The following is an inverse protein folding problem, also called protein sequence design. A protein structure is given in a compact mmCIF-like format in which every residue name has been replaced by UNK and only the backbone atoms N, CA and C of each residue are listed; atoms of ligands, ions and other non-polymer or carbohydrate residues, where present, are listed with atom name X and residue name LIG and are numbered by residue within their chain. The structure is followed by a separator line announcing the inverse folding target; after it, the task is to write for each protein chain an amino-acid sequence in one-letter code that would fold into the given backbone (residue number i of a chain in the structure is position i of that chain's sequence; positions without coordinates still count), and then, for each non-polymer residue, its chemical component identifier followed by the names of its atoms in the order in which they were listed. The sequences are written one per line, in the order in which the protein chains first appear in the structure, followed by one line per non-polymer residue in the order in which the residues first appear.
data_IF_233954267836
#
_entry.id   IF_233954267836
#
_cell.length_a   1.000
_cell.length_b   1.000
_cell.length_c   1.000
_cell.angle_alpha   90.00
_cell.angle_beta   90.00
_cell.angle_gamma   90.00
#
_symmetry.space_group_name_H-M   'P 1'
#
loop_
_entity.id
_entity.type
_entity.pdbx_description
1 polymer ?
#
# COMPACT_ATOMS: atom_id res chain seq x y z
N UNK A 1 -31.08 -2.24 -25.65
CA UNK A 1 -32.60 -1.58 -24.75
C UNK A 1 -32.45 -2.02 -23.65
N UNK A 2 -32.35 -1.23 -22.80
CA UNK A 2 -32.90 -1.25 -21.37
C UNK A 2 -34.50 -1.08 -21.19
N UNK A 3 -34.93 -2.14 -20.89
CA UNK A 3 -36.31 -1.81 -20.00
C UNK A 3 -36.80 -1.16 -19.20
N UNK A 4 -38.03 -0.30 -19.33
CA UNK A 4 -38.27 0.35 -18.15
C UNK A 4 -38.10 0.73 -16.63
N UNK A 5 -37.52 2.07 -16.45
CA UNK A 5 -36.97 2.05 -15.39
C UNK A 5 -37.95 2.50 -13.79
N UNK A 6 -38.67 0.98 -13.63
CA UNK A 6 -39.45 1.50 -12.65
C UNK A 6 -38.63 0.83 -11.55
N UNK A 7 -38.77 1.67 -10.70
CA UNK A 7 -38.19 1.77 -9.02
C UNK A 7 -38.16 0.54 -8.37
N UNK A 8 -36.98 -0.15 -8.63
CA UNK A 8 -36.88 -1.89 -7.69
C UNK A 8 -37.49 -1.58 -6.36
N UNK A 9 -38.45 -2.00 -5.98
CA UNK A 9 -38.80 -1.71 -4.13
C UNK A 9 -38.04 -3.22 -3.57
N UNK A 10 -37.17 -3.07 -2.76
CA UNK A 10 -36.24 -3.82 -1.93
C UNK A 10 -37.10 -4.42 -0.81
N UNK A 11 -37.57 -5.53 -0.56
CA UNK A 11 -38.04 -6.02 0.76
C UNK A 11 -37.02 -5.86 1.99
N UNK A 12 -37.57 -5.92 3.45
CA UNK A 12 -37.05 -5.81 4.46
C UNK A 12 -35.72 -6.88 4.37
N UNK A 13 -35.87 -8.26 3.95
CA UNK A 13 -34.74 -9.24 4.26
C UNK A 13 -33.83 -8.96 3.48
N UNK A 14 -34.00 -7.87 2.17
CA UNK A 14 -33.01 -7.86 1.38
C UNK A 14 -31.71 -6.41 2.04
N UNK A 15 -32.70 -5.98 2.69
CA UNK A 15 -32.00 -4.77 2.95
C UNK A 15 -31.54 -5.14 4.79
N UNK A 16 -31.84 -5.78 5.04
CA UNK A 16 -30.70 -6.27 6.56
C UNK A 16 -29.80 -7.64 6.04
N UNK A 17 -30.21 -7.98 4.78
CA UNK A 17 -28.70 -8.88 4.03
C UNK A 17 -27.91 -8.18 3.67
N UNK A 18 -28.32 -6.72 3.18
CA UNK A 18 -27.11 -5.99 2.41
C UNK A 18 -26.31 -5.27 3.36
N UNK A 19 -27.38 -5.09 4.93
CA UNK A 19 -26.70 -4.04 5.68
C UNK A 19 -25.66 -4.87 6.77
N UNK A 20 -25.63 -6.13 6.77
CA UNK A 20 -24.70 -7.24 7.25
C UNK A 20 -22.90 -7.28 6.28
N UNK A 21 -23.95 -7.28 4.73
CA UNK A 21 -22.76 -7.94 4.36
C UNK A 21 -21.75 -5.94 4.18
N UNK A 22 -22.80 -4.90 4.58
CA UNK A 22 -21.75 -3.85 4.25
C UNK A 22 -21.20 -3.76 5.75
N UNK A 23 -21.66 -4.64 6.96
CA UNK A 23 -20.46 -4.74 7.84
C UNK A 23 -19.05 -4.96 7.40
N UNK A 24 -19.37 -6.43 6.40
CA UNK A 24 -18.60 -7.90 6.46
C UNK A 24 -17.53 -7.31 5.23
N UNK A 25 -17.87 -6.58 4.62
CA UNK A 25 -17.06 -6.44 2.77
C UNK A 25 -17.17 -5.29 2.43
N UNK A 26 -18.56 -4.66 2.72
CA UNK A 26 -18.77 -3.26 2.34
C UNK A 26 -19.46 -2.87 1.00
N UNK A 27 -20.04 -1.55 1.13
CA UNK A 27 -21.12 -1.27 -0.25
C UNK A 27 -20.54 -1.90 -1.39
N UNK A 28 -19.78 -1.60 -2.37
CA UNK A 28 -19.60 -1.97 -3.32
C UNK A 28 -19.63 -3.40 -3.73
N UNK A 29 -18.97 -4.23 -2.54
CA UNK A 29 -19.07 -5.82 -2.64
C UNK A 29 -20.79 -6.49 -2.34
N UNK A 30 -21.13 -5.68 -1.28
CA UNK A 30 -22.55 -5.97 -1.05
C UNK A 30 -23.34 -5.87 -2.15
N UNK A 31 -23.23 -4.29 -3.13
CA UNK A 31 -23.89 -4.38 -4.23
C UNK A 31 -23.39 -5.37 -5.18
N UNK A 32 -22.47 -5.44 -5.70
CA UNK A 32 -22.91 -6.78 -6.75
C UNK A 32 -23.03 -7.88 -6.01
N UNK A 33 -23.29 -8.17 -5.05
CA UNK A 33 -23.77 -9.49 -4.56
C UNK A 33 -25.34 -9.33 -4.70
N UNK A 34 -25.96 -8.96 -3.62
CA UNK A 34 -27.11 -8.47 -4.20
C UNK A 34 -27.57 -7.57 -5.32
N UNK A 35 -26.78 -7.02 -6.79
CA UNK A 35 -26.99 -6.66 -7.36
C UNK A 35 -28.04 -4.86 -6.66
N UNK A 36 -28.21 -4.46 -5.93
CA UNK A 36 -28.39 -3.62 -5.00
C UNK A 36 -27.05 -2.15 -5.57
N UNK A 37 -27.80 -0.89 -6.02
CA UNK A 37 -26.91 -0.03 -5.85
C UNK A 37 -26.06 0.71 -4.89
N UNK A 38 -24.91 0.62 -5.14
CA UNK A 38 -23.73 0.67 -3.90
C UNK A 38 -24.35 2.06 -2.56
N UNK A 39 -24.35 2.91 -3.53
CA UNK A 39 -24.99 4.53 -2.52
C UNK A 39 -26.45 4.07 -1.98
N UNK A 40 -27.36 3.39 -2.46
CA UNK A 40 -28.46 2.81 -1.38
C UNK A 40 -28.14 2.04 0.03
N UNK A 41 -27.10 1.03 -0.24
CA UNK A 41 -27.03 0.77 0.84
C UNK A 41 -26.38 1.62 1.59
N UNK A 42 -25.13 2.90 1.53
CA UNK A 42 -25.08 3.59 2.25
C UNK A 42 -25.75 4.36 3.00
N UNK A 43 -26.68 4.80 2.34
CA UNK A 43 -28.03 5.16 2.89
C UNK A 43 -28.56 4.60 4.18
N UNK A 44 -28.90 3.18 3.52
CA UNK A 44 -29.43 2.21 4.57
C UNK A 44 -28.51 2.35 5.88
N UNK A 45 -27.46 1.84 5.64
CA UNK A 45 -26.23 1.92 6.44
C UNK A 45 -26.04 3.12 7.23
N UNK A 46 -26.11 4.66 6.73
CA UNK A 46 -26.18 5.16 7.39
C UNK A 46 -27.20 5.83 8.48
N UNK A 47 -28.74 5.58 7.92
CA UNK A 47 -29.74 5.52 9.07
C UNK A 47 -30.32 4.32 9.33
N UNK A 48 -29.04 3.62 10.06
CA UNK A 48 -29.14 2.20 10.73
C UNK A 48 -28.27 2.77 11.59
N UNK A 49 -27.13 3.41 12.04
CA UNK A 49 -25.89 4.22 12.49
C UNK A 49 -24.66 2.93 12.26
N UNK A 50 -24.93 2.25 11.27
CA UNK A 50 -23.66 1.27 10.80
C UNK A 50 -22.28 2.00 10.91
N UNK A 51 -22.52 3.00 9.97
CA UNK A 51 -21.21 3.84 9.29
C UNK A 51 -20.21 3.68 10.42
N UNK A 52 -20.06 4.24 11.72
CA UNK A 52 -19.21 4.55 12.78
C UNK A 52 -18.22 3.30 13.01
N UNK A 53 -19.68 1.81 13.10
CA UNK A 53 -18.91 0.96 13.59
C UNK A 53 -17.68 0.41 12.02
N UNK A 54 -18.66 0.25 10.96
CA UNK A 54 -17.52 0.26 9.80
C UNK A 54 -16.18 0.77 9.63
N UNK A 55 -16.25 2.17 10.30
CA UNK A 55 -14.82 2.89 10.23
C UNK A 55 -14.12 2.53 11.01
N UNK A 56 -14.30 2.11 12.50
CA UNK A 56 -13.91 1.90 13.49
C UNK A 56 -12.96 0.69 13.13
N UNK A 57 -13.40 -0.27 12.51
CA UNK A 57 -13.35 -2.02 11.94
C UNK A 57 -11.87 -1.50 11.13
N UNK A 58 -12.51 -0.60 9.80
CA UNK A 58 -11.44 -0.48 9.25
C UNK A 58 -10.27 0.27 9.69
N UNK A 59 -10.20 1.34 10.58
CA UNK A 59 -9.19 2.08 11.17
C UNK A 59 -8.25 0.95 11.91
N UNK A 60 -8.94 -0.41 12.62
CA UNK A 60 -8.49 -1.26 13.25
C UNK A 60 -7.45 -2.17 12.63
N UNK A 61 -7.96 -2.43 11.31
CA UNK A 61 -7.46 -3.35 10.65
C UNK A 61 -6.29 -2.08 9.36
N UNK A 62 -6.17 -0.95 9.27
CA UNK A 62 -5.27 -0.30 8.68
C UNK A 62 -4.33 0.19 10.00
N UNK A 63 -4.73 -0.21 11.48
CA UNK A 63 -3.68 0.03 12.34
C UNK A 63 -2.58 -1.10 12.20
N UNK A 64 -3.57 -2.14 12.37
CA UNK A 64 -2.96 -3.78 12.51
C UNK A 64 -1.98 -3.89 11.42
N UNK A 65 -2.40 -3.45 10.14
CA UNK A 65 -1.67 -3.56 8.47
C UNK A 65 -0.02 -2.66 9.00
N UNK A 66 -0.04 -1.48 9.67
CA UNK A 66 0.92 -0.62 9.81
C UNK A 66 1.20 -1.70 11.09
N UNK A 67 1.43 -2.07 12.02
CA UNK A 67 2.39 -2.58 12.29
C UNK A 67 2.79 -3.83 12.33
N UNK A 68 1.99 -5.06 11.46
CA UNK A 68 2.90 -5.83 10.94
C UNK A 68 3.44 -4.94 9.47
N UNK A 69 3.40 -4.11 8.93
CA UNK A 69 4.19 -3.63 8.24
C UNK A 69 5.86 -3.17 8.90
N UNK A 70 5.69 -2.47 10.07
CA UNK A 70 6.46 -1.84 11.14
C UNK A 70 7.44 -3.49 11.28
N UNK A 71 6.81 -4.04 11.83
CA UNK A 71 7.55 -5.60 12.74
C UNK A 71 8.05 -6.40 11.25
N UNK A 72 7.91 -6.46 10.05
CA UNK A 72 8.42 -7.10 8.38
C UNK A 72 9.98 -6.07 8.76
N UNK A 73 9.57 -4.49 8.16
CA UNK A 73 10.63 -3.73 8.71
C UNK A 73 11.72 -3.81 9.41
N UNK A 74 11.53 -3.95 10.68
CA UNK A 74 12.40 -4.15 11.96
C UNK A 74 13.44 -5.53 11.31
N UNK A 75 12.07 -6.32 11.10
CA UNK A 75 13.31 -8.59 10.69
C UNK A 75 14.11 -7.90 9.63
N UNK A 76 13.52 -7.19 8.37
CA UNK A 76 14.36 -6.95 7.11
C UNK A 76 15.73 -5.94 7.69
N UNK A 77 15.56 -5.24 8.48
CA UNK A 77 16.53 -4.47 9.36
C UNK A 77 17.77 -5.24 9.81
N UNK A 78 17.47 -6.05 10.82
CA UNK A 78 17.65 -6.47 11.58
C UNK A 78 18.49 -7.61 10.94
N UNK A 79 18.08 -8.35 9.81
CA UNK A 79 18.78 -9.26 8.62
C UNK A 79 19.91 -8.85 8.12
N UNK A 80 19.83 -7.78 7.62
CA UNK A 80 20.67 -6.69 7.37
C UNK A 80 21.56 -6.57 7.85
N UNK A 81 21.57 -5.99 9.41
CA UNK A 81 22.66 -5.90 10.26
C UNK A 81 23.47 -7.32 10.53
N UNK A 82 22.78 -8.24 10.34
CA UNK A 82 23.86 -9.47 10.65
C UNK A 82 24.29 -9.79 9.64
N UNK A 83 23.37 -9.84 8.26
CA UNK A 83 24.74 -9.70 7.03
C UNK A 83 25.80 -8.97 7.44
N UNK A 84 25.45 -7.73 7.21
CA UNK A 84 26.61 -6.92 7.59
C UNK A 84 28.40 -7.51 8.19
N UNK A 85 27.71 -7.80 9.42
CA UNK A 85 28.73 -8.45 10.52
C UNK A 85 29.28 -9.62 10.17
N UNK A 86 28.91 -10.33 9.07
CA UNK A 86 29.28 -11.30 8.28
C UNK A 86 30.29 -11.03 7.32
N UNK A 87 29.84 -9.70 6.50
CA UNK A 87 30.94 -9.33 5.70
C UNK A 87 32.12 -8.31 6.10
N UNK A 88 31.87 -8.11 7.44
CA UNK A 88 33.16 -7.42 8.25
C UNK A 88 33.78 -8.79 8.55
N UNK A 89 33.59 -9.71 9.50
CA UNK A 89 34.29 -11.11 9.41
C UNK A 89 35.03 -11.46 8.14
N UNK A 90 34.20 -12.06 7.23
CA UNK A 90 34.60 -12.49 5.76
C UNK A 90 35.97 -11.84 5.53
N UNK A 91 35.82 -10.04 5.41
CA UNK A 91 36.95 -9.54 4.66
C UNK A 91 38.67 -9.58 5.66
N UNK A 92 38.31 -9.36 6.96
CA UNK A 92 38.79 -9.57 8.03
C UNK A 92 39.68 -11.23 7.58
N UNK A 93 38.83 -11.86 7.48
CA UNK A 93 39.61 -13.57 7.20
C UNK A 93 40.03 -13.53 5.43
N UNK A 94 39.78 -12.77 4.62
CA UNK A 94 40.34 -12.45 3.33
C UNK A 94 41.60 -12.04 3.24
N UNK A 95 42.98 -12.91 2.53
CA UNK A 95 43.66 -12.77 2.55
C UNK A 95 43.90 -11.70 0.83
N UNK A 96 43.09 -11.59 0.35
CA UNK A 96 42.89 -11.22 -1.43
C UNK A 96 42.50 -10.35 -1.25
N UNK A 97 43.16 -8.85 -1.68
CA UNK A 97 42.51 -7.36 -1.28
C UNK A 97 41.51 -7.02 -2.18
N UNK A 98 41.28 -7.69 -3.02
CA UNK A 98 39.95 -7.49 -3.68
C UNK A 98 38.60 -8.04 -3.26
N UNK A 99 38.68 -9.62 -2.69
CA UNK A 99 37.69 -9.85 -2.12
C UNK A 99 37.47 -8.84 -1.20
N UNK A 100 38.40 -8.54 0.02
CA UNK A 100 38.25 -7.75 0.88
C UNK A 100 37.36 -6.05 1.01
N UNK A 101 37.81 -5.69 -0.77
CA UNK A 101 36.94 -4.62 -1.03
C UNK A 101 35.75 -4.48 -1.70
N UNK A 102 35.60 -5.86 -2.45
CA UNK A 102 33.72 -6.35 -2.34
C UNK A 102 33.14 -6.69 -1.35
N UNK A 103 33.72 -7.08 -0.45
CA UNK A 103 33.00 -7.82 1.20
C UNK A 103 33.15 -6.38 1.61
N UNK A 104 33.40 -5.46 1.68
CA UNK A 104 33.37 -3.70 2.59
C UNK A 104 32.53 -3.14 1.51
N UNK A 105 32.20 -2.97 0.25
CA UNK A 105 31.49 -2.46 -0.49
C UNK A 105 30.11 -3.31 -0.23
N UNK A 106 29.86 -4.40 0.00
CA UNK A 106 29.03 -4.83 0.20
C UNK A 106 28.74 -5.35 1.38
N UNK A 107 29.26 -4.74 2.79
CA UNK A 107 28.74 -4.54 4.37
C UNK A 107 28.19 -3.04 4.21
N UNK A 108 28.97 -1.74 3.76
CA UNK A 108 28.42 -0.40 3.51
C UNK A 108 26.32 -0.95 2.75
N UNK A 109 26.45 -1.73 1.35
CA UNK A 109 25.52 -1.27 1.28
C UNK A 109 24.37 -2.32 2.10
N UNK A 110 24.62 -3.46 3.08
CA UNK A 110 23.77 -3.99 3.83
C UNK A 110 23.34 -2.62 5.27
N UNK A 111 24.36 -2.65 5.49
CA UNK A 111 24.31 -1.06 6.50
C UNK A 111 23.68 -0.11 6.27
N UNK A 112 23.62 0.33 5.16
CA UNK A 112 23.07 1.63 4.53
C UNK A 112 21.04 1.14 4.38
N UNK A 113 20.99 -0.05 4.07
CA UNK A 113 20.14 -0.64 3.98
C UNK A 113 19.40 -0.78 5.24
N UNK A 114 19.87 -1.60 6.48
CA UNK A 114 19.72 -1.87 7.54
C UNK A 114 19.16 -0.53 8.43
N UNK A 115 19.88 0.71 7.92
CA UNK A 115 19.32 2.19 8.60
C UNK A 115 18.52 2.77 8.51
N UNK A 116 18.15 2.55 6.69
CA UNK A 116 17.11 3.10 6.03
C UNK A 116 15.46 2.32 6.68
N UNK A 117 15.79 0.90 6.70
CA UNK A 117 14.69 0.05 7.22
C UNK A 117 14.13 0.62 8.74
N UNK A 118 15.79 1.09 9.44
CA UNK A 118 15.28 1.26 10.79
C UNK A 118 13.99 2.22 11.29
N UNK A 119 13.53 1.59 12.27
CA UNK A 119 12.18 2.67 12.85
C UNK A 119 12.92 3.96 13.38
N UNK A 120 13.83 3.84 14.23
CA UNK A 120 15.12 5.19 14.86
C UNK A 120 15.65 5.98 13.67
N UNK A 121 16.02 5.49 12.69
CA UNK A 121 16.00 6.63 11.60
C UNK A 121 14.64 7.46 11.21
N UNK A 122 14.55 7.82 12.20
CA UNK A 122 13.33 9.05 11.62
C UNK A 122 13.48 9.66 10.68
N UNK A 123 12.56 9.63 9.49
CA UNK A 123 12.70 10.41 8.25
C UNK A 123 13.74 11.13 7.92
N UNK A 124 14.19 11.24 7.07
CA UNK A 124 15.90 12.28 6.95
C UNK A 124 14.86 13.70 6.98
N UNK A 125 15.22 14.01 8.16
CA UNK A 125 14.64 15.78 8.20
C UNK A 125 14.65 16.63 6.71
N UNK A 126 15.54 16.06 6.16
CA UNK A 126 15.69 17.02 4.90
C UNK A 126 15.31 16.51 3.88
N UNK A 127 14.58 15.49 3.46
CA UNK A 127 13.90 14.56 2.02
C UNK A 127 12.76 15.32 2.25
N UNK A 128 12.86 16.51 1.32
CA UNK A 128 11.29 16.79 0.67
C UNK A 128 11.25 15.62 -0.35
N UNK A 129 10.11 14.76 -0.24
CA UNK A 129 9.85 14.35 -1.41
C UNK A 129 9.69 14.86 -2.65
N UNK A 130 10.85 14.83 -3.56
CA UNK A 130 10.76 15.44 -4.84
C UNK A 130 9.32 15.30 -5.49
N UNK A 131 8.43 16.41 -5.18
CA UNK A 131 7.72 16.75 -5.81
C UNK A 131 7.77 16.01 -7.14
N UNK A 132 7.37 14.79 -7.81
CA UNK A 132 6.98 14.49 -9.21
C UNK A 132 5.96 15.65 -9.60
N UNK A 133 6.37 17.03 -9.94
CA UNK A 133 5.98 17.94 -9.85
C UNK A 133 4.75 17.29 -11.32
N UNK A 134 3.68 17.90 -11.69
CA UNK A 134 3.53 17.99 -13.02
C UNK A 134 3.92 17.66 -14.69
N UNK A 135 4.92 18.77 -14.31
CA UNK A 135 5.96 18.71 -15.38
C UNK A 135 6.65 17.69 -15.82
N UNK A 136 6.86 16.21 -14.97
CA UNK A 136 7.38 15.17 -15.89
C UNK A 136 6.38 14.73 -16.73
N UNK A 137 5.07 14.96 -16.95
CA UNK A 137 4.20 14.13 -17.26
C UNK A 137 3.66 14.97 -18.95
N UNK A 138 3.86 16.36 -19.09
CA UNK A 138 4.19 16.95 -20.36
C UNK A 138 5.19 16.07 -20.92
N UNK A 139 6.51 15.68 -20.43
CA UNK A 139 7.48 15.49 -21.77
C UNK A 139 7.24 14.12 -22.25
N UNK A 140 6.41 13.25 -21.51
CA UNK A 140 6.67 11.77 -21.71
C UNK A 140 5.42 11.37 -23.61
N UNK A 141 4.17 12.94 -23.14
CA UNK A 141 3.03 12.87 -24.08
C UNK A 141 3.79 13.46 -25.61
N UNK A 142 4.83 14.44 -25.40
CA UNK A 142 5.16 15.10 -26.34
C UNK A 142 6.33 14.11 -27.44
N UNK A 143 6.53 12.76 -26.81
CA UNK A 143 7.23 12.11 -27.69
C UNK A 143 6.77 11.50 -28.20
N UNK A 144 5.62 10.90 -27.43
CA UNK A 144 4.38 10.07 -28.41
C UNK A 144 3.69 10.24 -29.53
N UNK A 145 3.69 12.17 -29.64
CA UNK A 145 3.13 12.63 -30.98
C UNK A 145 4.12 12.90 -31.52
N UNK A 146 5.62 13.02 -31.82
CA UNK A 146 6.28 13.08 -32.71
C UNK A 146 6.54 11.11 -33.66
N UNK A 147 6.21 10.77 -33.06
CA UNK A 147 5.87 9.12 -33.29
C UNK A 147 5.00 8.67 -34.72
N UNK A 148 4.14 9.19 -34.55
CA UNK A 148 2.84 8.82 -34.88
C UNK A 148 2.26 10.06 -36.33
N UNK A 149 3.32 11.00 -36.53
CA UNK A 149 3.38 12.00 -37.20
C UNK A 149 4.41 11.61 -38.55
N UNK A 150 5.11 10.45 -38.42
CA UNK A 150 6.06 10.03 -40.07
C UNK A 150 5.46 8.68 -40.91
N UNK A 151 4.09 8.92 -41.21
CA UNK A 151 3.81 8.23 -42.45
C UNK A 151 3.28 8.85 -43.63
#
# INVERSE_FOLDING_TARGET
MAADGQPRTYTAAEREEALRLYLDMGPAEAGRRLSIRPGTIRQWAFKAGLTDKRHATARAGAAAARLTWAQRRADVARRAGDAAALFVEDAIASDKARDRRDLMASFKMAAEGAQLLSPAAGRPAGERRVAWTRRGRRHVRARRAVSDGAR
#
